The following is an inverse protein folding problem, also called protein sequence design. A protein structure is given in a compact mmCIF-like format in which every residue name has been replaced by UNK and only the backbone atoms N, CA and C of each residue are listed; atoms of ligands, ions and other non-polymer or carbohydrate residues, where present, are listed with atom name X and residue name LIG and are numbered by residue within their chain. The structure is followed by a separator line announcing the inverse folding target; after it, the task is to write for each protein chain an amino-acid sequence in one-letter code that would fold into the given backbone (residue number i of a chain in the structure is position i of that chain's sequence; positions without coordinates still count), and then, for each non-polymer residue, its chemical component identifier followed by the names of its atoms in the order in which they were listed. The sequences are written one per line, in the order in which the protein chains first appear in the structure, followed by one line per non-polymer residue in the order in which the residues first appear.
data_IF_686120231841
#
_entry.id   IF_686120231841
#
_cell.length_a   1.000
_cell.length_b   1.000
_cell.length_c   1.000
_cell.angle_alpha   90.00
_cell.angle_beta   90.00
_cell.angle_gamma   90.00
#
_symmetry.space_group_name_H-M   'P 1'
#
loop_
_entity.id
_entity.type
_entity.pdbx_description
1 polymer ?
#
# COMPACT_ATOMS: atom_id res chain seq x y z
N UNK A 1 -4.28 -15.83 14.89
CA UNK A 1 -3.36 -14.76 13.80
C UNK A 1 -4.15 -13.53 13.48
N UNK A 2 -3.77 -11.98 13.80
CA UNK A 2 -4.54 -11.06 13.99
C UNK A 2 -3.38 -10.42 12.21
N UNK A 3 -3.96 -10.03 11.66
CA UNK A 3 -3.22 -10.10 9.83
C UNK A 3 -2.71 -8.48 10.15
N UNK A 4 -1.87 -8.60 11.20
CA UNK A 4 -1.19 -7.26 11.28
C UNK A 4 0.04 -7.33 9.91
N UNK A 5 -0.07 -6.41 9.01
CA UNK A 5 1.35 -6.21 8.15
C UNK A 5 2.68 -6.38 8.24
N UNK A 6 3.18 -7.22 8.65
CA UNK A 6 4.62 -8.26 9.06
C UNK A 6 5.08 -7.42 7.62
N UNK A 7 6.27 -6.82 7.93
CA UNK A 7 7.12 -6.27 7.05
C UNK A 7 6.89 -5.02 6.29
N UNK A 8 6.22 -4.53 6.71
CA UNK A 8 5.84 -2.46 6.15
C UNK A 8 6.70 -1.94 7.85
N UNK A 9 7.61 -0.62 7.30
CA UNK A 9 7.79 -0.11 8.06
C UNK A 9 6.61 0.43 9.21
N UNK A 10 6.77 0.48 10.47
CA UNK A 10 5.58 0.76 11.56
C UNK A 10 6.23 0.99 12.93
N UNK A 11 5.81 1.97 13.62
CA UNK A 11 6.32 2.30 14.59
C UNK A 11 5.14 2.28 15.93
N UNK A 12 5.20 2.72 17.03
CA UNK A 12 4.73 2.94 18.29
C UNK A 12 4.09 4.74 18.13
N UNK A 13 3.22 4.65 18.78
CA UNK A 13 2.68 5.63 18.85
C UNK A 13 2.95 6.43 20.39
N UNK A 14 4.22 7.40 20.61
CA UNK A 14 4.05 7.59 21.50
C UNK A 14 3.44 8.41 22.44
N UNK A 15 2.93 8.22 23.09
CA UNK A 15 1.81 8.73 24.70
C UNK A 15 0.42 8.25 23.97
N UNK A 16 0.36 7.07 23.09
CA UNK A 16 -1.13 6.51 23.40
C UNK A 16 -1.76 7.60 22.33
N UNK A 17 -3.11 7.48 22.75
CA UNK A 17 -4.14 7.93 22.06
C UNK A 17 -4.36 9.50 22.84
N UNK A 18 -3.50 9.99 23.81
CA UNK A 18 -3.28 11.71 23.84
C UNK A 18 -2.78 12.23 22.55
N UNK A 19 -1.56 11.08 22.43
CA UNK A 19 -1.18 12.14 21.06
C UNK A 19 -2.07 12.17 19.89
N UNK A 20 -2.95 11.65 19.63
CA UNK A 20 -3.87 11.77 18.55
C UNK A 20 -4.68 13.67 19.01
N UNK A 21 -4.71 13.66 19.89
CA UNK A 21 -5.21 14.91 19.98
C UNK A 21 -4.49 16.45 19.99
N UNK A 22 -3.23 15.81 19.67
CA UNK A 22 -2.35 16.92 19.02
C UNK A 22 -2.05 17.42 18.09
N UNK A 23 -2.53 18.34 17.32
CA UNK A 23 -2.35 18.83 16.25
C UNK A 23 -0.67 18.58 15.61
N UNK A 24 0.27 19.16 16.20
CA UNK A 24 1.64 19.11 16.16
C UNK A 24 1.65 17.10 15.60
N UNK A 25 1.18 16.40 16.60
CA UNK A 25 1.49 15.24 15.62
C UNK A 25 1.04 14.74 14.72
N UNK A 26 -0.55 15.59 14.19
CA UNK A 26 -0.89 15.38 12.29
C UNK A 26 -0.04 16.13 11.61
N UNK A 27 0.58 17.15 12.10
CA UNK A 27 1.56 17.99 10.91
C UNK A 27 2.89 16.91 10.75
N UNK A 28 3.34 16.14 11.73
CA UNK A 28 4.43 15.41 11.77
C UNK A 28 4.33 14.11 10.27
N UNK A 29 2.85 13.81 10.57
CA UNK A 29 2.32 12.83 10.19
C UNK A 29 2.20 12.96 9.22
N UNK A 30 1.89 13.55 7.97
CA UNK A 30 1.62 14.62 7.13
C UNK A 30 3.30 14.78 6.35
N UNK A 31 3.81 14.97 7.24
CA UNK A 31 5.33 15.74 6.59
C UNK A 31 6.00 13.89 6.25
N UNK A 32 5.87 13.26 7.19
CA UNK A 32 6.42 11.60 6.53
C UNK A 32 5.64 11.07 5.53
N UNK A 33 3.98 11.04 5.72
CA UNK A 33 3.52 10.73 4.34
C UNK A 33 4.13 11.35 3.27
N UNK A 34 4.10 12.65 3.03
CA UNK A 34 4.73 13.27 1.82
C UNK A 34 5.82 12.64 1.58
N UNK A 35 6.83 12.36 2.29
CA UNK A 35 8.41 11.54 2.36
C UNK A 35 7.89 10.76 1.62
N UNK A 36 7.44 10.09 1.38
CA UNK A 36 7.35 8.40 1.79
C UNK A 36 7.06 8.57 0.40
N UNK A 37 5.60 9.46 -0.30
CA UNK A 37 5.07 9.42 -1.68
C UNK A 37 6.31 9.73 -2.45
N UNK A 38 6.78 10.88 -1.99
CA UNK A 38 8.15 11.34 -2.72
C UNK A 38 9.31 10.19 -3.00
N UNK A 39 9.65 9.39 -1.91
CA UNK A 39 10.73 8.13 -2.42
C UNK A 39 9.83 7.54 -2.87
N UNK A 40 8.58 7.43 -2.92
CA UNK A 40 8.80 5.79 -4.12
C UNK A 40 8.30 6.03 -5.70
N UNK A 41 7.54 7.34 -5.66
CA UNK A 41 7.61 7.95 -6.88
C UNK A 41 8.83 8.28 -7.49
N UNK A 42 10.10 8.44 -6.78
CA UNK A 42 11.03 8.93 -7.19
C UNK A 42 11.93 7.39 -7.78
N UNK A 43 11.55 6.65 -6.80
CA UNK A 43 12.16 4.92 -6.66
C UNK A 43 11.32 4.37 -8.06
N UNK A 44 10.46 4.44 -8.74
CA UNK A 44 9.95 3.97 -9.38
C UNK A 44 9.87 4.57 -10.67
N UNK A 45 10.04 5.81 -10.76
CA UNK A 45 10.25 6.55 -11.72
C UNK A 45 11.79 6.07 -12.25
N UNK A 46 12.74 5.77 -11.54
CA UNK A 46 14.04 4.86 -11.72
C UNK A 46 13.98 4.08 -12.01
N UNK A 47 13.12 3.18 -11.84
CA UNK A 47 13.09 1.53 -12.16
C UNK A 47 12.14 1.63 -13.58
N UNK A 48 11.21 2.68 -13.80
CA UNK A 48 10.52 2.62 -15.24
C UNK A 48 11.89 3.45 -16.22
N UNK A 49 12.42 4.51 -15.91
CA UNK A 49 13.51 5.49 -16.73
C UNK A 49 14.78 5.50 -16.45
N UNK A 50 15.94 5.09 -16.91
CA UNK A 50 17.07 5.32 -16.31
C UNK A 50 17.19 7.06 -16.20
N UNK A 51 17.60 7.49 -15.13
CA UNK A 51 17.90 8.69 -15.14
C UNK A 51 16.63 9.48 -14.84
N UNK A 52 15.76 9.55 -14.88
CA UNK A 52 14.59 10.17 -14.13
C UNK A 52 14.61 11.51 -14.05
N UNK A 53 13.91 12.17 -14.16
CA UNK A 53 13.83 13.72 -13.28
C UNK A 53 12.62 13.73 -12.15
N UNK A 54 13.59 14.46 -11.12
CA UNK A 54 13.12 14.50 -10.26
C UNK A 54 10.92 14.47 -10.61
N UNK A 55 10.01 14.15 -9.63
CA UNK A 55 8.61 14.32 -10.12
C UNK A 55 8.58 15.91 -10.05
N UNK A 56 7.15 16.04 -10.75
CA UNK A 56 7.14 17.58 -11.24
C UNK A 56 6.50 18.21 -9.80
N UNK A 57 5.55 17.32 -9.33
CA UNK A 57 4.70 17.81 -7.93
C UNK A 57 5.30 17.05 -6.88
N UNK A 58 6.80 16.42 -6.72
CA UNK A 58 7.20 16.65 -5.62
C UNK A 58 7.02 17.83 -4.39
N UNK A 59 6.66 16.78 -3.19
CA UNK A 59 6.92 17.86 -1.88
C UNK A 59 7.97 18.78 -1.29
N UNK A 60 9.41 16.94 -1.53
CA UNK A 60 10.92 17.70 -1.18
C UNK A 60 11.55 17.30 -2.24
N UNK A 61 11.24 18.24 -3.22
CA UNK A 61 12.65 18.36 -4.41
C UNK A 61 13.90 18.27 -3.84
N UNK A 62 14.67 19.03 -3.13
CA UNK A 62 16.41 18.81 -2.48
C UNK A 62 16.07 18.14 -2.03
N UNK A 63 15.50 17.29 -1.18
CA UNK A 63 15.61 16.31 -0.76
C UNK A 63 16.04 15.09 -1.51
N UNK A 64 14.65 14.44 -2.36
CA UNK A 64 15.03 13.58 -3.60
C UNK A 64 16.34 13.65 -4.43
N UNK A 65 16.50 14.94 -4.65
CA UNK A 65 18.04 15.24 -5.51
C UNK A 65 19.14 14.75 -4.02
N UNK A 66 19.19 15.49 -3.31
CA UNK A 66 20.29 15.25 -1.88
C UNK A 66 20.18 13.96 -1.56
N UNK A 67 19.60 13.41 -1.56
CA UNK A 67 19.41 11.52 -0.73
C UNK A 67 19.27 11.28 -1.17
N UNK A 68 18.41 10.95 -2.33
CA UNK A 68 17.98 9.74 -2.99
C UNK A 68 18.65 9.53 -4.52
N UNK A 69 18.88 10.57 -5.51
CA UNK A 69 19.57 11.03 -6.93
C UNK A 69 20.63 11.04 -6.48
N UNK A 70 21.35 11.50 -5.41
CA UNK A 70 22.90 11.04 -5.41
C UNK A 70 23.28 9.74 -4.61
N UNK A 71 22.53 9.25 -3.98
CA UNK A 71 22.77 8.02 -3.57
C UNK A 71 22.82 6.71 -4.54
N UNK A 72 24.26 6.28 -4.34
CA UNK A 72 24.73 5.18 -5.49
C UNK A 72 23.80 3.92 -5.17
N UNK A 73 24.04 4.00 -4.09
CA UNK A 73 22.62 2.87 -3.69
C UNK A 73 21.89 2.62 -4.13
N UNK A 74 20.93 3.44 -3.77
CA UNK A 74 19.79 3.96 -3.94
C UNK A 74 19.35 3.46 -5.50
N UNK A 75 20.64 3.91 -6.58
CA UNK A 75 20.18 3.87 -8.03
C UNK A 75 20.51 2.43 -8.19
N UNK A 76 21.36 1.93 -7.95
CA UNK A 76 22.17 0.85 -7.79
C UNK A 76 20.56 -0.45 -7.64
N UNK A 77 20.15 -0.04 -6.44
CA UNK A 77 18.77 -1.25 -6.29
C UNK A 77 17.48 -0.84 -7.18
N UNK A 78 17.45 0.32 -7.78
CA UNK A 78 16.63 0.61 -8.65
C UNK A 78 16.65 0.14 -10.18
N UNK A 79 18.37 0.30 -10.58
CA UNK A 79 18.72 -0.70 -11.82
C UNK A 79 18.09 -2.17 -11.68
N UNK A 80 18.39 -2.32 -10.91
CA UNK A 80 18.68 -4.20 -10.46
C UNK A 80 17.01 -4.37 -10.25
N UNK A 81 16.00 -3.70 -9.67
CA UNK A 81 14.91 -4.25 -10.05
C UNK A 81 13.86 -3.75 -11.36
N UNK A 82 14.77 -2.19 -11.95
CA UNK A 82 14.21 -2.69 -13.63
C UNK A 82 15.00 -3.90 -14.53
N UNK A 83 15.96 -3.77 -13.99
CA UNK A 83 16.72 -5.45 -14.68
C UNK A 83 15.83 -6.25 -14.58
N UNK A 84 15.49 -7.30 -13.59
CA UNK A 84 14.19 -8.49 -13.17
C UNK A 84 13.13 -8.07 -14.10
N UNK A 85 12.53 -6.66 -13.74
CA UNK A 85 11.48 -6.54 -14.45
C UNK A 85 11.23 -6.77 -16.07
N UNK A 86 12.39 -6.66 -16.80
CA UNK A 86 12.57 -6.86 -17.91
C UNK A 86 12.45 -7.86 -18.41
N UNK A 87 13.43 -8.82 -17.40
CA UNK A 87 13.02 -10.50 -17.87
C UNK A 87 11.95 -10.90 -17.04
N UNK A 88 11.72 -10.93 -16.37
CA UNK A 88 10.29 -11.67 -15.41
C UNK A 88 8.98 -10.47 -15.06
N UNK A 89 8.07 -11.01 -15.96
CA UNK A 89 6.62 -10.44 -15.74
C UNK A 89 6.05 -10.58 -14.93
N UNK A 90 5.91 -11.76 -14.43
CA UNK A 90 5.12 -12.43 -12.62
C UNK A 90 5.75 -11.19 -12.00
N UNK A 91 7.32 -11.14 -11.55
CA UNK A 91 7.82 -10.53 -11.01
C UNK A 91 7.43 -9.15 -11.20
N UNK A 92 7.71 -8.42 -12.34
CA UNK A 92 6.91 -7.00 -12.64
C UNK A 92 5.78 -7.08 -12.15
N UNK A 93 4.54 -7.72 -12.39
CA UNK A 93 3.17 -8.14 -11.88
C UNK A 93 3.02 -8.28 -10.15
N UNK A 94 4.07 -8.72 -9.55
CA UNK A 94 3.86 -8.76 -8.27
C UNK A 94 4.54 -7.53 -7.13
N UNK A 95 5.35 -7.07 -8.03
CA UNK A 95 5.33 -5.21 -7.64
C UNK A 95 4.59 -4.26 -7.96
N UNK A 96 3.57 -4.64 -8.83
CA UNK A 96 2.53 -3.54 -9.60
C UNK A 96 1.39 -3.96 -8.20
N UNK A 97 1.11 -4.86 -7.79
CA UNK A 97 -0.05 -5.54 -6.75
C UNK A 97 0.48 -5.70 -5.48
N UNK A 98 0.09 -5.89 -4.61
CA UNK A 98 -0.32 -5.99 -3.49
C UNK A 98 -1.17 -4.79 -2.91
N UNK A 99 -2.41 -5.73 -2.38
CA UNK A 99 -3.42 -4.72 -1.88
C UNK A 99 -3.34 -4.75 -0.25
N UNK A 100 -3.59 -2.93 -0.68
CA UNK A 100 -3.58 -2.42 0.62
C UNK A 100 -3.80 -2.86 2.37
N UNK A 101 -3.33 -1.35 3.20
CA UNK A 101 -4.25 -1.05 4.13
C UNK A 101 -4.27 0.32 4.05
N UNK A 102 -5.71 0.81 4.45
CA UNK A 102 -6.63 2.02 4.35
C UNK A 102 -5.93 2.40 6.06
N UNK A 103 -5.42 1.94 6.69
CA UNK A 103 -5.30 1.77 8.57
C UNK A 103 -3.88 2.05 8.87
N UNK A 104 -3.70 3.35 8.64
CA UNK A 104 -2.33 4.23 9.10
C UNK A 104 -1.85 4.14 10.51
N UNK A 105 -3.31 3.68 11.37
CA UNK A 105 -2.66 3.51 12.84
C UNK A 105 -3.42 2.59 13.07
N UNK A 106 -3.31 1.60 14.35
CA UNK A 106 -3.90 0.68 14.41
C UNK A 106 -3.72 0.05 16.58
N UNK A 107 -4.27 -0.51 16.77
CA UNK A 107 -4.08 -0.78 17.83
C UNK A 107 -3.34 -2.38 17.79
N UNK A 108 -2.36 -2.70 18.41
CA UNK A 108 -1.67 -4.06 18.46
C UNK A 108 -2.46 -5.13 19.68
N UNK A 109 -1.98 -6.05 19.63
CA UNK A 109 -2.19 -6.97 20.97
C UNK A 109 -2.23 -6.47 22.45
N UNK A 110 -0.92 -5.71 22.37
CA UNK A 110 -0.62 -5.26 23.41
C UNK A 110 -1.28 -3.60 24.45
N UNK A 111 -2.17 -3.85 23.21
CA UNK A 111 -2.91 -2.35 23.31
C UNK A 111 -1.86 -1.08 22.84
N UNK A 112 -1.14 -1.08 22.33
CA UNK A 112 -0.13 -0.28 21.49
C UNK A 112 -0.91 0.34 20.70
N UNK A 113 -0.92 1.71 20.15
CA UNK A 113 -0.94 2.27 18.82
C UNK A 113 0.32 2.52 18.42
N UNK A 114 -0.09 1.84 16.76
CA UNK A 114 1.12 1.40 15.94
C UNK A 114 0.69 2.23 14.53
N UNK A 115 1.33 3.16 14.24
CA UNK A 115 1.77 3.92 12.69
C UNK A 115 2.17 2.63 11.38
N UNK A 116 1.51 2.51 10.54
CA UNK A 116 1.96 1.98 9.54
C UNK A 116 1.71 2.62 8.13
N UNK A 117 2.68 2.72 7.38
CA UNK A 117 2.72 3.62 5.70
C UNK A 117 2.75 2.27 4.88
N UNK A 118 1.27 2.10 4.01
CA UNK A 118 1.27 1.22 2.84
C UNK A 118 1.35 2.21 1.76
N UNK A 119 1.95 1.17 0.70
CA UNK A 119 2.34 1.40 -0.78
C UNK A 119 0.90 1.62 -1.73
N UNK A 120 -0.41 1.88 -1.01
CA UNK A 120 -1.03 1.86 -1.55
C UNK A 120 -1.43 2.83 -2.94
N UNK A 121 -0.86 4.28 -2.70
CA UNK A 121 -0.89 5.25 -3.62
C UNK A 121 -0.18 5.86 -4.55
N UNK A 122 0.98 4.86 -4.67
CA UNK A 122 1.94 4.48 -5.95
C UNK A 122 1.80 3.92 -6.72
N UNK A 123 1.07 2.46 -6.38
CA UNK A 123 1.08 2.39 -7.22
C UNK A 123 -0.02 2.20 -8.64
N UNK A 124 -0.95 3.13 -8.52
CA UNK A 124 -1.45 4.02 -10.00
C UNK A 124 -0.90 5.06 -10.46
N UNK A 125 -0.14 5.65 -10.18
CA UNK A 125 0.41 6.77 -10.41
C UNK A 125 1.33 5.70 -11.39
N UNK A 126 1.84 4.54 -10.85
CA UNK A 126 2.85 3.82 -11.72
C UNK A 126 2.24 3.10 -13.13
N UNK A 127 0.95 2.52 -12.91
CA UNK A 127 0.17 2.47 -14.13
C UNK A 127 -0.24 2.94 -14.84
N UNK A 128 -0.09 4.60 -14.66
CA UNK A 128 -0.24 5.42 -15.68
C UNK A 128 1.11 5.72 -16.49
N UNK A 129 2.17 5.57 -15.79
CA UNK A 129 3.79 6.04 -16.03
C UNK A 129 4.49 4.89 -16.90
N UNK A 130 3.92 3.61 -16.57
CA UNK A 130 4.40 2.41 -17.21
C UNK A 130 3.72 1.88 -18.60
N UNK A 131 2.48 3.10 -18.82
CA UNK A 131 1.93 2.88 -20.55
C UNK A 131 1.15 1.65 -20.25
N UNK A 132 1.12 0.56 -19.40
CA UNK A 132 0.30 -0.37 -19.02
C UNK A 132 -1.43 -0.21 -18.46
N UNK A 133 -1.99 0.42 -19.30
CA UNK A 133 -3.42 0.46 -18.81
C UNK A 133 -4.19 -0.82 -19.24
N UNK A 134 -4.49 -1.28 -17.59
CA UNK A 134 -5.08 -2.58 -17.48
C UNK A 134 -7.05 -2.08 -18.13
N UNK A 135 -7.10 -2.37 -19.13
CA UNK A 135 -8.09 -2.11 -20.04
C UNK A 135 -8.91 -2.94 -18.77
N UNK A 136 -9.91 -2.24 -18.01
CA UNK A 136 -10.83 -2.33 -17.49
C UNK A 136 -11.84 -2.87 -18.53
N UNK A 137 -12.39 -4.20 -18.56
CA UNK A 137 -13.53 -4.21 -19.56
C UNK A 137 -14.75 -4.74 -18.23
N UNK A 138 -15.98 -3.77 -18.07
CA UNK A 138 -16.91 -4.01 -17.56
C UNK A 138 -17.65 -5.81 -18.24
N UNK A 139 -17.16 -6.90 -17.54
CA UNK A 139 -17.56 -8.01 -17.77
C UNK A 139 -18.33 -8.58 -16.92
N UNK A 140 -19.73 -8.59 -16.91
CA UNK A 140 -20.71 -8.89 -15.52
C UNK A 140 -20.99 -10.29 -15.66
N UNK A 141 -21.05 -11.01 -17.11
CA UNK A 141 -21.07 -12.64 -17.43
C UNK A 141 -20.15 -13.51 -16.61
N UNK A 142 -18.71 -12.47 -16.51
CA UNK A 142 -17.36 -13.14 -15.81
C UNK A 142 -18.22 -13.20 -14.28
N UNK A 143 -17.94 -11.99 -14.13
CA UNK A 143 -17.72 -11.69 -12.81
C UNK A 143 -19.12 -12.76 -11.96
N UNK A 144 -20.21 -12.82 -12.19
CA UNK A 144 -21.55 -13.64 -12.11
C UNK A 144 -20.71 -15.06 -12.04
N UNK A 145 -20.27 -15.63 -12.79
CA UNK A 145 -19.75 -17.25 -12.63
C UNK A 145 -18.97 -17.31 -11.63
N UNK A 146 -18.46 -16.25 -11.01
CA UNK A 146 -17.44 -16.25 -9.54
C UNK A 146 -17.99 -16.15 -8.58
N UNK A 147 -19.22 -14.96 -8.54
CA UNK A 147 -19.22 -14.68 -7.50
C UNK A 147 -19.67 -15.65 -6.70
N UNK A 148 -20.53 -16.88 -6.82
CA UNK A 148 -20.99 -17.64 -5.95
C UNK A 148 -19.01 -18.23 -5.02
N UNK A 149 -18.62 -18.37 -5.85
CA UNK A 149 -17.18 -19.06 -4.92
C UNK A 149 -16.67 -18.03 -3.96
N UNK A 150 -16.77 -16.89 -4.54
CA UNK A 150 -16.33 -15.67 -3.72
C UNK A 150 -17.12 -15.33 -2.53
N UNK A 151 -18.35 -15.35 -2.27
CA UNK A 151 -19.16 -15.61 -1.44
C UNK A 151 -18.89 -16.31 -0.47
N UNK A 152 -18.93 -17.48 -0.75
CA UNK A 152 -18.53 -18.87 -0.04
C UNK A 152 -17.40 -18.41 1.04
N UNK A 153 -16.16 -18.28 0.43
CA UNK A 153 -14.88 -17.91 1.01
C UNK A 153 -15.17 -16.21 1.92
N UNK A 154 -15.72 -15.23 1.69
CA UNK A 154 -15.89 -14.77 2.31
C UNK A 154 -17.27 -14.88 3.64
N UNK A 155 -17.97 -15.42 3.63
CA UNK A 155 -18.80 -15.89 4.20
C UNK A 155 -17.93 -17.13 5.33
N UNK A 156 -17.44 -17.98 4.86
CA UNK A 156 -16.42 -18.64 5.73
C UNK A 156 -15.01 -17.61 6.58
N UNK A 157 -14.94 -16.67 6.06
CA UNK A 157 -13.71 -15.99 7.06
C UNK A 157 -14.65 -15.53 8.17
N UNK A 158 -15.98 -14.34 7.61
CA UNK A 158 -16.71 -14.33 8.34
C UNK A 158 -17.27 -15.12 9.83
N UNK A 159 -17.38 -16.20 9.22
CA UNK A 159 -17.51 -17.26 10.72
C UNK A 159 -16.48 -17.28 11.30
N UNK A 160 -15.12 -17.30 10.58
CA UNK A 160 -14.23 -17.52 11.69
C UNK A 160 -13.73 -16.07 12.53
N UNK A 161 -14.29 -15.15 12.19
CA UNK A 161 -14.56 -13.71 12.76
C UNK A 161 -15.22 -13.74 13.66
N UNK A 162 -16.63 -14.64 13.80
CA UNK A 162 -17.75 -14.52 14.78
C UNK A 162 -17.30 -15.39 15.83
N UNK A 163 -16.67 -16.70 15.39
CA UNK A 163 -16.08 -17.69 16.60
C UNK A 163 -15.15 -17.17 17.24
N UNK A 164 -13.98 -15.83 16.27
CA UNK A 164 -13.15 -15.92 17.17
C UNK A 164 -13.69 -14.04 18.02
N UNK A 165 -14.42 -13.89 18.14
CA UNK A 165 -15.42 -12.99 19.31
C UNK A 165 -14.98 -11.47 18.14
N UNK A 166 -14.78 -11.23 17.26
CA UNK A 166 -14.28 -10.29 16.68
C UNK A 166 -15.22 -9.92 15.49
N UNK A 167 -16.49 -9.90 16.00
CA UNK A 167 -17.43 -9.09 15.47
C UNK A 167 -18.90 -10.00 15.43
N UNK A 168 -20.14 -9.61 15.02
CA UNK A 168 -21.19 -10.17 14.53
C UNK A 168 -21.60 -10.42 13.05
N UNK A 169 -22.03 -11.17 12.57
CA UNK A 169 -22.84 -11.33 10.85
C UNK A 169 -23.49 -10.04 10.69
N UNK A 170 -23.40 -9.43 9.72
CA UNK A 170 -24.43 -8.53 9.10
C UNK A 170 -25.33 -9.10 8.14
N UNK A 171 -26.24 -9.61 8.02
CA UNK A 171 -27.52 -10.04 6.77
C UNK A 171 -27.77 -8.82 6.09
N UNK A 172 -28.19 -9.46 4.58
CA UNK A 172 -28.52 -8.93 3.69
C UNK A 172 -29.48 -9.52 3.09
N UNK A 173 -30.30 -8.67 1.83
CA UNK A 173 -31.54 -9.46 1.16
C UNK A 173 -31.06 -10.56 0.25
N UNK A 174 -29.25 -10.71 0.26
CA UNK A 174 -28.68 -11.58 -0.62
C UNK A 174 -27.88 -12.60 0.12
N UNK A 175 -27.51 -12.52 1.33
CA UNK A 175 -26.77 -13.63 2.44
C UNK A 175 -27.74 -13.39 3.96
N UNK A 176 -27.68 -14.60 4.79
CA UNK A 176 -28.36 -14.47 5.83
C UNK A 176 -27.29 -13.87 7.34
N UNK A 177 -27.79 -13.46 8.11
CA UNK A 177 -26.74 -12.87 9.03
C UNK A 177 -25.74 -13.79 9.90
#
# INVERSE_FOLDING_TARGET
LTGYPQGLPSWEIQGGAEALKDICFWREYDEILKGFIDFYRTFFSQVSTRNAPIPKDAYFPKQIEHTLLFNNDFLKIAKKVRDICITDARYANSIRWQAAFKQLIYRNDEGKLIVTISQNSIGNAITELLGVVVKRIPDAKAYEKQEPALIEKLLEVRQRLIEADLGTGIGTGYWPG
#
